data_IF_388847291093
#
_entry.id   IF_388847291093
#
_cell.length_a   1.000
_cell.length_b   1.000
_cell.length_c   1.000
_cell.angle_alpha   90.00
_cell.angle_beta   90.00
_cell.angle_gamma   90.00
#
_symmetry.space_group_name_H-M   'P 1'
#
loop_
_entity.id
_entity.type
_entity.pdbx_description
1 polymer ?
#
# COMPACT_ATOMS: atom_id res chain seq x y z
N UNK A 1 -11.51 1.65 1.03
CA UNK A 1 -11.09 0.75 -0.24
C UNK A 1 -9.98 1.43 -0.81
N UNK A 2 -9.00 1.20 -1.20
CA UNK A 2 -7.25 1.23 -1.65
C UNK A 2 -7.67 1.72 -2.86
N UNK A 3 -8.39 1.91 -3.92
CA UNK A 3 -8.61 2.65 -5.06
C UNK A 3 -8.93 4.05 -4.90
N UNK A 4 -10.09 4.07 -3.79
CA UNK A 4 -10.89 5.50 -3.40
C UNK A 4 -9.34 6.39 -3.21
N UNK A 5 -8.62 6.07 -2.20
CA UNK A 5 -7.56 6.67 -1.69
C UNK A 5 -6.59 7.34 -2.71
N UNK A 6 -5.79 6.43 -3.46
CA UNK A 6 -5.59 6.93 -4.44
C UNK A 6 -6.06 7.87 -5.37
N UNK A 7 -7.08 7.24 -6.36
CA UNK A 7 -7.82 7.65 -7.65
C UNK A 7 -8.35 9.09 -7.05
N UNK A 8 -8.64 9.26 -5.75
CA UNK A 8 -9.13 10.44 -5.01
C UNK A 8 -8.05 11.21 -5.29
N UNK A 9 -6.49 10.90 -4.28
CA UNK A 9 -5.56 12.01 -4.95
C UNK A 9 -5.01 12.31 -6.06
N UNK A 10 -4.99 11.16 -7.13
CA UNK A 10 -4.45 11.67 -8.47
C UNK A 10 -5.81 12.78 -8.98
N UNK A 11 -7.50 13.24 -8.48
CA UNK A 11 -8.47 13.89 -8.64
C UNK A 11 -7.57 15.23 -8.11
N UNK A 12 -6.94 15.36 -6.84
CA UNK A 12 -6.61 16.21 -6.17
C UNK A 12 -5.63 16.82 -6.66
N UNK A 13 -4.78 16.27 -7.03
CA UNK A 13 -3.43 16.74 -8.33
C UNK A 13 -3.97 17.05 -9.66
N UNK A 14 -4.94 17.02 -9.81
CA UNK A 14 -5.11 16.90 -11.04
C UNK A 14 -4.31 16.10 -12.70
N UNK A 15 -4.33 15.24 -12.04
CA UNK A 15 -3.86 14.28 -13.30
C UNK A 15 -5.33 13.49 -13.77
N UNK A 16 -6.15 13.32 -13.01
CA UNK A 16 -7.56 12.90 -13.03
C UNK A 16 -8.25 14.01 -13.25
N UNK A 17 -9.44 13.89 -13.66
CA UNK A 17 -10.92 15.23 -13.41
C UNK A 17 -12.10 14.46 -13.55
N UNK A 18 -13.47 14.76 -12.77
CA UNK A 18 -14.27 14.06 -12.95
C UNK A 18 -14.73 13.34 -11.66
N UNK A 19 -15.76 12.66 -11.07
CA UNK A 19 -16.14 12.24 -10.11
C UNK A 19 -15.57 10.78 -10.05
N UNK A 20 -15.31 10.75 -8.35
CA UNK A 20 -14.58 9.40 -7.73
C UNK A 20 -15.03 8.03 -8.25
N UNK A 21 -16.59 8.29 -7.91
CA UNK A 21 -17.75 7.04 -7.99
C UNK A 21 -17.68 6.57 -9.62
N UNK A 22 -17.81 7.54 -10.32
CA UNK A 22 -17.38 7.43 -12.19
C UNK A 22 -16.41 6.61 -12.55
N UNK A 23 -15.16 6.74 -12.12
CA UNK A 23 -13.99 6.66 -11.88
C UNK A 23 -13.52 5.10 -11.32
N UNK A 24 -14.40 4.81 -9.99
CA UNK A 24 -14.16 3.29 -9.29
C UNK A 24 -14.78 2.24 -10.22
N UNK A 25 -16.24 2.32 -10.92
CA UNK A 25 -17.21 2.22 -11.75
C UNK A 25 -16.66 1.74 -12.31
N UNK A 26 -15.77 2.61 -13.35
CA UNK A 26 -15.14 2.24 -14.62
C UNK A 26 -13.74 1.38 -14.51
N UNK A 27 -13.03 1.17 -13.07
CA UNK A 27 -12.52 0.48 -12.45
C UNK A 27 -10.54 1.17 -13.21
N UNK A 28 -10.88 2.59 -12.76
CA UNK A 28 -9.55 3.60 -12.74
C UNK A 28 -8.64 3.36 -11.93
N UNK A 29 -9.00 2.77 -10.73
CA UNK A 29 -7.62 2.21 -9.84
C UNK A 29 -6.88 1.15 -10.74
N UNK A 30 -7.34 0.46 -11.41
CA UNK A 30 -6.66 -0.65 -12.03
C UNK A 30 -5.37 -0.45 -12.93
N UNK A 31 -6.05 0.76 -13.88
CA UNK A 31 -5.17 1.27 -14.48
C UNK A 31 -4.04 2.28 -13.92
N UNK A 32 -3.93 2.32 -12.31
CA UNK A 32 -2.45 3.21 -11.52
C UNK A 32 -2.21 1.85 -10.70
N UNK A 33 -2.84 0.88 -9.93
CA UNK A 33 -2.63 -0.08 -9.25
C UNK A 33 -3.23 -1.44 -9.95
N UNK A 34 -2.17 -1.84 -10.59
CA UNK A 34 -2.46 -3.75 -11.28
C UNK A 34 -2.39 -5.20 -10.33
N UNK A 35 -1.71 -4.40 -8.81
CA UNK A 35 -1.81 -5.31 -8.05
C UNK A 35 -2.65 -5.36 -6.66
N UNK A 36 -2.64 -6.52 -6.81
CA UNK A 36 -3.20 -6.41 -4.85
C UNK A 36 -3.12 -5.45 -4.39
N UNK A 37 -3.55 -5.43 -3.10
CA UNK A 37 -3.05 -4.88 -1.91
C UNK A 37 -2.12 -5.11 -1.25
N UNK A 38 -2.44 -6.75 -1.02
CA UNK A 38 -1.25 -7.55 -0.20
C UNK A 38 -1.47 -8.53 0.18
N UNK A 39 -0.56 -9.38 0.46
CA UNK A 39 -0.79 -11.25 0.53
C UNK A 39 -0.18 -11.81 2.31
N UNK A 40 -1.12 -12.76 2.09
CA UNK A 40 -0.69 -13.29 3.42
C UNK A 40 0.95 -14.01 2.88
N UNK A 41 2.09 -13.15 4.38
CA UNK A 41 2.97 -13.69 3.66
C UNK A 41 3.63 -14.50 5.65
N UNK A 42 4.55 -15.56 5.69
CA UNK A 42 4.93 -16.27 6.59
C UNK A 42 6.22 -17.57 5.74
N UNK A 43 5.95 -18.39 5.70
CA UNK A 43 7.14 -19.23 5.33
C UNK A 43 7.85 -19.02 3.57
N UNK A 44 6.80 -18.88 3.01
CA UNK A 44 7.01 -18.55 1.66
C UNK A 44 6.42 -16.91 1.48
N UNK A 45 7.22 -16.38 1.12
CA UNK A 45 6.92 -14.52 0.63
C UNK A 45 4.91 -14.31 0.32
N UNK A 46 4.76 -15.21 -0.61
CA UNK A 46 3.53 -15.41 -0.71
C UNK A 46 2.94 -16.68 -0.21
N UNK A 47 2.19 -16.64 0.80
CA UNK A 47 2.26 -17.35 2.15
C UNK A 47 0.73 -18.43 0.91
N UNK A 48 0.86 -19.35 2.10
CA UNK A 48 -0.77 -20.59 1.54
C UNK A 48 -1.80 -20.06 2.31
N UNK A 49 -2.70 -20.37 1.42
CA UNK A 49 -4.07 -20.62 2.30
C UNK A 49 -4.91 -19.18 2.18
N UNK A 50 -4.63 -18.52 1.19
CA UNK A 50 -5.25 -17.32 0.78
C UNK A 50 -6.63 -17.28 0.33
N UNK A 51 -6.59 -18.34 -0.44
CA UNK A 51 -8.12 -19.44 -1.00
C UNK A 51 -8.43 -20.45 -0.58
N UNK A 52 -9.34 -20.40 0.16
CA UNK A 52 -9.58 -22.02 1.36
C UNK A 52 -11.11 -22.21 0.31
N UNK A 53 -11.48 -23.64 0.18
CA UNK A 53 -12.61 -23.92 0.63
C UNK A 53 -14.10 -23.07 0.69
N UNK A 54 -14.09 -22.81 2.08
CA UNK A 54 -14.89 -22.47 2.78
C UNK A 54 -14.84 -20.41 2.82
N UNK A 55 -13.57 -19.80 1.88
CA UNK A 55 -13.31 -18.44 1.88
C UNK A 55 -14.01 -18.42 0.80
N UNK A 56 -14.21 -16.69 0.71
CA UNK A 56 -14.41 -16.23 -0.80
C UNK A 56 -13.33 -16.48 -1.81
N UNK A 57 -14.52 -16.97 -2.96
CA UNK A 57 -13.45 -17.44 -4.78
C UNK A 57 -13.22 -15.55 -4.99
N UNK A 58 -12.29 -16.43 -5.66
CA UNK A 58 -11.30 -14.95 -6.19
C UNK A 58 -12.38 -14.24 -7.09
N UNK A 59 -12.42 -12.97 -7.69
CA UNK A 59 -12.86 -12.66 -8.33
C UNK A 59 -12.33 -12.37 -10.08
N UNK A 60 -12.43 -13.48 -11.11
CA UNK A 60 -11.57 -12.93 -12.28
C UNK A 60 -11.78 -11.99 -13.21
N UNK A 61 -13.00 -11.70 -13.07
CA UNK A 61 -13.02 -10.08 -13.98
C UNK A 61 -13.25 -8.97 -13.29
N UNK A 62 -12.41 -8.66 -12.66
CA UNK A 62 -12.26 -7.19 -11.51
C UNK A 62 -11.30 -6.89 -11.66
N UNK A 63 -10.68 -5.53 -11.43
CA UNK A 63 -9.33 -4.85 -11.22
C UNK A 63 -8.70 -5.43 -9.75
N UNK A 64 -10.02 -6.28 -9.08
CA UNK A 64 -9.22 -6.46 -8.18
C UNK A 64 -8.79 -8.14 -8.21
N UNK A 65 -8.90 -8.61 -9.10
CA UNK A 65 -8.80 -9.94 -9.47
C UNK A 65 -7.32 -10.45 -9.12
N UNK A 66 -5.99 -9.58 -8.74
CA UNK A 66 -4.90 -9.58 -8.32
C UNK A 66 -4.69 -10.42 -7.04
N UNK A 67 -5.73 -9.46 -6.47
CA UNK A 67 -5.64 -10.33 -4.87
C UNK A 67 -5.27 -11.81 -4.65
N UNK A 68 -4.50 -11.93 -3.54
CA UNK A 68 -3.85 -13.05 -3.46
C UNK A 68 -5.00 -13.67 -1.80
N UNK A 69 -5.18 -12.89 -1.30
CA UNK A 69 -6.49 -13.27 -0.68
C UNK A 69 -7.91 -12.60 -0.69
N UNK A 70 -8.83 -13.26 -0.76
CA UNK A 70 -10.16 -12.54 -0.59
C UNK A 70 -10.86 -13.09 0.92
N UNK A 71 -9.94 -13.38 2.05
CA UNK A 71 -10.71 -14.21 3.38
C UNK A 71 -10.80 -12.64 4.38
N UNK A 72 -11.56 -12.82 5.01
CA UNK A 72 -12.02 -12.34 6.50
C UNK A 72 -10.87 -12.53 7.10
N UNK A 73 -10.30 -10.62 7.62
CA UNK A 73 -8.66 -11.30 8.46
C UNK A 73 -9.34 -11.49 9.87
N UNK A 74 -8.52 -12.34 10.65
CA UNK A 74 -8.34 -13.10 11.74
C UNK A 74 -7.07 -12.90 12.48
N UNK A 75 -7.42 -12.61 13.98
CA UNK A 75 -6.23 -12.53 14.88
C UNK A 75 -5.21 -13.41 14.53
N UNK A 76 -3.89 -13.01 14.30
CA UNK A 76 -2.48 -14.01 13.88
C UNK A 76 -2.17 -14.34 12.68
N UNK A 77 -3.18 -13.50 11.85
CA UNK A 77 -2.49 -13.44 10.61
C UNK A 77 -1.84 -12.55 10.06
N UNK A 78 -0.75 -12.35 9.55
CA UNK A 78 0.12 -11.79 8.90
C UNK A 78 0.33 -11.41 7.51
N UNK A 79 0.59 -10.40 7.26
CA UNK A 79 0.04 -9.60 6.28
C UNK A 79 1.19 -8.79 5.34
N UNK A 80 1.28 -8.56 3.69
CA UNK A 80 1.73 -7.28 3.40
C UNK A 80 0.43 -6.24 3.46
N UNK A 81 0.88 -5.40 3.38
CA UNK A 81 0.13 -4.02 2.97
C UNK A 81 0.56 -3.12 2.55
N UNK A 82 0.86 -3.06 1.23
CA UNK A 82 1.42 -2.98 -0.29
C UNK A 82 0.93 -1.73 -1.22
N UNK A 83 0.32 -1.03 -1.01
CA UNK A 83 -0.56 0.02 -1.94
C UNK A 83 0.57 0.59 -2.82
N UNK A 84 0.31 1.37 -4.03
CA UNK A 84 1.58 1.72 -4.75
C UNK A 84 0.48 2.24 -5.65
N UNK A 85 1.36 3.27 -6.91
CA UNK A 85 0.79 4.25 -7.81
C UNK A 85 1.89 4.33 -8.94
N UNK A 86 1.10 3.86 -9.43
CA UNK A 86 2.05 3.86 -11.00
C UNK A 86 1.74 4.40 -12.62
N UNK A 87 2.41 4.70 -13.16
CA UNK A 87 2.62 5.40 -14.41
C UNK A 87 2.76 4.59 -15.64
N UNK A 88 2.02 3.48 -15.93
CA UNK A 88 2.54 2.31 -16.84
C UNK A 88 2.38 2.65 -18.41
N UNK A 89 3.26 2.43 -19.08
CA UNK A 89 2.25 2.85 -20.47
C UNK A 89 1.81 1.81 -20.82
N UNK A 90 1.76 0.55 -20.73
CA UNK A 90 1.27 -0.46 -21.39
C UNK A 90 -0.21 -0.79 -20.68
N UNK A 91 -0.81 0.53 -20.01
CA UNK A 91 -1.91 0.30 -19.26
C UNK A 91 -2.51 1.60 -19.32
N UNK A 92 -1.65 2.63 -19.36
CA UNK A 92 -2.40 4.21 -19.80
C UNK A 92 -2.98 3.70 -20.85
N UNK A 93 -1.82 3.40 -22.25
CA UNK A 93 -2.27 3.61 -23.56
C UNK A 93 -3.80 2.79 -24.26
N UNK A 94 -4.04 1.58 -23.57
CA UNK A 94 -5.26 1.29 -23.63
C UNK A 94 -6.40 2.18 -23.08
N UNK A 95 -6.31 2.36 -21.83
CA UNK A 95 -7.22 3.41 -21.09
C UNK A 95 -7.31 5.01 -22.35
N UNK A 96 -6.53 5.53 -22.28
CA UNK A 96 -6.64 6.64 -23.08
C UNK A 96 -6.99 6.31 -24.57
N UNK A 97 -7.28 5.43 -24.86
CA UNK A 97 -8.08 4.60 -25.85
C UNK A 97 -9.29 4.54 -25.92
N UNK A 98 -9.70 3.67 -24.85
CA UNK A 98 -11.12 3.62 -24.11
C UNK A 98 -11.92 4.84 -24.05
N UNK A 99 -12.80 5.68 -24.84
CA UNK A 99 -13.48 6.46 -24.29
C UNK A 99 -14.19 6.87 -23.03
N UNK A 100 -14.52 5.78 -22.48
CA UNK A 100 -15.38 5.48 -21.44
C UNK A 100 -13.98 5.85 -20.00
N UNK A 101 -13.05 5.62 -20.24
CA UNK A 101 -11.79 6.41 -19.12
C UNK A 101 -10.94 7.05 -19.58
N UNK A 102 -10.69 7.43 -21.21
CA UNK A 102 -10.63 8.70 -21.46
C UNK A 102 -10.53 10.19 -21.00
N UNK A 103 -12.06 10.23 -20.75
CA UNK A 103 -12.55 11.34 -20.23
C UNK A 103 -12.06 11.81 -19.19
N UNK A 104 -11.73 10.73 -18.46
CA UNK A 104 -10.99 11.16 -16.90
C UNK A 104 -9.63 11.54 -16.95
N UNK A 105 -8.88 11.82 -18.02
CA UNK A 105 -7.55 12.00 -17.88
C UNK A 105 -7.42 13.32 -18.03
N UNK A 106 -6.69 14.65 -17.11
CA UNK A 106 -6.31 15.41 -17.91
C UNK A 106 -4.62 15.37 -18.48
N UNK A 107 -4.69 14.92 -19.75
CA UNK A 107 -3.49 14.66 -20.53
C UNK A 107 -2.24 15.80 -20.41
N UNK A 108 -2.23 16.95 -19.85
CA UNK A 108 -1.24 18.03 -19.81
C UNK A 108 -0.39 17.76 -18.31
N UNK A 109 -1.22 17.56 -17.43
CA UNK A 109 -0.55 17.23 -16.28
C UNK A 109 -0.71 15.35 -16.08
N UNK A 110 -0.95 14.82 -17.01
CA UNK A 110 -0.69 13.23 -16.71
C UNK A 110 0.68 13.12 -17.66
N UNK A 111 0.92 13.85 -18.22
CA UNK A 111 2.23 14.17 -19.31
C UNK A 111 3.38 14.24 -18.37
N UNK A 112 3.28 15.24 -17.35
CA UNK A 112 3.97 14.85 -16.23
C UNK A 112 5.05 13.81 -15.42
N UNK A 113 3.95 12.99 -15.72
CA UNK A 113 4.34 11.70 -14.63
C UNK A 113 4.62 10.31 -15.75
N UNK A 114 4.46 10.39 -16.81
CA UNK A 114 3.99 9.49 -17.52
C UNK A 114 6.25 9.24 -17.47
N UNK A 115 6.66 8.19 -17.91
CA UNK A 115 7.91 7.90 -17.79
C UNK A 115 8.82 7.86 -16.37
N UNK A 116 8.32 8.09 -15.23
CA UNK A 116 8.17 8.42 -13.88
C UNK A 116 8.91 6.85 -13.24
N UNK A 117 8.17 5.95 -13.73
CA UNK A 117 7.88 4.61 -12.81
C UNK A 117 6.41 4.65 -11.78
N UNK A 118 6.55 4.50 -10.49
CA UNK A 118 5.72 4.53 -10.00
C UNK A 118 6.50 4.39 -8.09
N UNK A 119 5.24 4.73 -7.39
CA UNK A 119 5.78 4.46 -5.91
C UNK A 119 5.28 3.07 -5.27
N UNK A 120 5.64 2.11 -4.19
CA UNK A 120 5.00 1.61 -3.56
C UNK A 120 5.74 1.45 -2.04
N UNK A 121 4.78 1.63 -1.08
CA UNK A 121 4.96 1.54 0.27
C UNK A 121 4.41 0.12 0.66
N UNK A 122 5.75 -0.60 1.28
CA UNK A 122 5.09 -2.19 1.91
C UNK A 122 5.79 -2.19 3.02
N UNK A 123 4.37 -2.41 4.03
CA UNK A 123 4.35 -2.75 5.23
C UNK A 123 4.03 -4.52 5.56
N UNK A 124 5.02 -4.98 6.71
CA UNK A 124 4.29 -6.37 7.23
C UNK A 124 4.00 -5.87 8.73
N UNK A 125 2.18 -6.51 8.33
CA UNK A 125 1.88 -6.51 9.84
C UNK A 125 0.98 -7.63 10.18
N UNK A 126 1.07 -7.49 11.89
CA UNK A 126 0.38 -8.76 12.29
C UNK A 126 -1.30 -8.05 12.70
N UNK A 127 -2.38 -9.36 12.55
CA UNK A 127 -3.89 -8.84 12.94
C UNK A 127 -3.97 -9.07 14.25
N UNK A 128 -4.42 -8.47 15.08
CA UNK A 128 -4.22 -8.36 16.74
C UNK A 128 -6.12 -8.83 16.94
N UNK A 129 -6.46 -8.75 17.96
CA UNK A 129 -7.65 -9.15 18.48
C UNK A 129 -8.44 -7.45 18.17
N UNK A 130 -7.88 -6.48 18.41
CA UNK A 130 -8.20 -5.27 18.17
C UNK A 130 -7.82 -4.65 17.08
N UNK A 131 -6.80 -4.97 16.79
CA UNK A 131 -6.70 -4.03 15.01
C UNK A 131 -5.15 -4.90 14.43
N UNK A 132 -3.83 -3.79 14.37
CA UNK A 132 -2.61 -4.26 13.72
C UNK A 132 -1.32 -4.10 14.63
N UNK A 133 -0.77 -4.70 14.45
CA UNK A 133 1.10 -4.12 14.88
C UNK A 133 1.99 -4.49 13.56
N UNK A 134 2.91 -3.17 12.99
CA UNK A 134 3.29 -3.53 12.28
C UNK A 134 4.65 -3.39 12.19
N UNK A 135 5.52 -4.46 11.47
CA UNK A 135 7.03 -5.12 12.41
C UNK A 135 7.67 -4.33 11.21
N UNK A 136 6.97 -3.83 10.23
CA UNK A 136 8.01 -2.46 9.13
C UNK A 136 8.38 -1.96 10.24
N UNK A 137 10.14 -1.38 10.28
CA UNK A 137 10.81 -0.57 11.00
C UNK A 137 11.75 0.40 9.80
N UNK A 138 11.08 0.97 9.02
CA UNK A 138 11.92 1.99 7.87
C UNK A 138 11.19 3.37 7.84
N UNK A 139 11.89 4.11 7.28
CA UNK A 139 11.23 6.24 7.33
C UNK A 139 10.40 5.77 6.18
N UNK A 140 9.22 6.34 6.70
CA UNK A 140 7.75 6.30 5.49
C UNK A 140 7.48 8.00 5.51
N UNK A 141 7.47 8.54 6.29
CA UNK A 141 6.84 10.17 5.91
C UNK A 141 8.39 10.82 4.95
N UNK A 142 7.81 11.78 4.79
CA UNK A 142 9.10 13.00 3.80
C UNK A 142 9.91 13.24 4.29
N UNK A 143 9.84 13.70 5.97
CA UNK A 143 11.05 14.11 6.98
C UNK A 143 11.77 12.84 6.90
N UNK A 144 11.07 11.39 7.84
CA UNK A 144 12.16 10.68 7.97
C UNK A 144 13.04 10.34 6.86
N UNK A 145 12.38 10.00 5.59
CA UNK A 145 12.81 9.85 4.54
C UNK A 145 14.17 10.61 4.31
N UNK A 146 13.85 12.01 4.06
CA UNK A 146 14.65 13.39 3.78
C UNK A 146 16.24 13.16 4.92
N UNK A 147 15.52 13.37 6.39
CA UNK A 147 16.48 13.22 7.15
C UNK A 147 17.89 12.08 6.99
N UNK A 148 17.21 10.57 6.59
CA UNK A 148 18.04 9.49 6.83
C UNK A 148 18.95 9.70 5.45
N UNK A 149 18.15 9.90 4.35
CA UNK A 149 18.70 10.27 2.96
C UNK A 149 20.11 11.60 3.37
N UNK A 150 19.95 12.67 4.19
CA UNK A 150 20.88 13.31 5.03
C UNK A 150 21.96 12.89 5.99
N UNK A 151 22.12 11.70 6.16
CA UNK A 151 22.94 11.40 6.81
C UNK A 151 22.28 11.61 8.51
N UNK A 152 20.76 11.78 8.88
CA UNK A 152 20.35 11.46 10.36
C UNK A 152 19.98 10.22 11.42
N UNK A 153 20.17 10.30 12.00
CA UNK A 153 19.80 8.79 12.92
C UNK A 153 18.59 8.50 12.87
N UNK A 154 18.58 6.91 12.30
CA UNK A 154 17.56 6.65 12.41
C UNK A 154 17.62 4.93 13.73
N UNK A 155 16.96 4.35 14.58
CA UNK A 155 15.58 5.41 14.43
C UNK A 155 15.39 6.61 14.70
N UNK A 156 14.08 7.30 14.76
CA UNK A 156 14.31 8.63 15.31
C UNK A 156 14.12 8.49 16.81
N UNK A 157 14.14 9.77 17.88
CA UNK A 157 13.73 9.50 19.13
C UNK A 157 12.42 10.00 19.60
N UNK A 158 11.30 10.53 18.55
CA UNK A 158 10.12 10.83 18.93
C UNK A 158 9.21 9.88 17.57
N UNK A 159 8.56 9.37 17.81
CA UNK A 159 8.08 9.12 16.68
C UNK A 159 6.50 9.72 16.60
N UNK A 160 6.27 10.38 15.51
CA UNK A 160 5.67 12.00 14.81
C UNK A 160 4.75 11.06 13.79
N UNK A 161 4.77 10.03 13.55
CA UNK A 161 3.79 9.13 12.83
C UNK A 161 3.01 8.11 13.54
N UNK A 162 2.59 7.79 14.45
CA UNK A 162 1.72 7.08 15.22
C UNK A 162 0.43 6.08 14.62
N UNK A 163 0.01 6.79 13.74
CA UNK A 163 -1.23 6.37 13.24
C UNK A 163 -0.50 5.21 11.89
N UNK A 164 1.12 4.91 12.04
CA UNK A 164 1.50 4.10 11.41
C UNK A 164 1.40 2.20 12.37
N UNK A 165 1.21 2.75 13.34
CA UNK A 165 0.99 1.39 14.42
C UNK A 165 2.45 0.75 14.00
N UNK A 166 3.59 1.57 14.01
CA UNK A 166 4.79 0.75 14.01
C UNK A 166 5.48 0.20 15.51
N UNK A 167 5.73 -1.34 15.63
CA UNK A 167 6.32 -1.92 16.49
C UNK A 167 7.67 -1.94 16.83
N UNK A 168 7.80 -0.59 17.90
CA UNK A 168 9.41 -0.18 18.19
C UNK A 168 9.64 -1.10 19.36
N UNK A 169 10.66 -2.42 18.88
CA UNK A 169 11.19 -3.35 19.11
C UNK A 169 12.52 -3.15 18.62
N UNK A 170 13.94 -3.54 19.38
CA UNK A 170 14.73 -4.13 18.81
C UNK A 170 14.73 -5.61 20.14
N UNK A 171 15.82 -5.86 19.05
CA UNK A 171 16.51 -7.67 19.21
C UNK A 171 17.70 -7.96 20.64
N UNK A 172 17.15 -7.96 21.56
CA UNK A 172 17.95 -8.39 22.85
C UNK A 172 18.97 -9.50 22.21
N UNK A 173 20.21 -9.52 22.11
CA UNK A 173 21.12 -10.07 21.57
C UNK A 173 21.98 -10.94 22.81
N UNK A 174 21.33 -10.82 24.07
CA UNK A 174 21.87 -11.78 24.59
C UNK A 174 20.54 -13.19 24.85
N UNK A 175 19.23 -12.37 25.00
CA UNK A 175 17.89 -13.74 25.23
C UNK A 175 17.52 -13.94 23.72
N UNK A 176 17.74 -13.03 22.81
CA UNK A 176 16.81 -13.34 21.72
C UNK A 176 15.46 -12.69 21.73
N UNK A 177 14.85 -11.95 22.66
CA UNK A 177 13.53 -11.64 22.80
C UNK A 177 13.32 -10.17 22.31
N UNK A 178 12.69 -10.23 21.72
CA UNK A 178 12.45 -8.44 21.20
C UNK A 178 11.60 -7.55 22.19
N UNK A 179 12.33 -7.01 22.64
CA UNK A 179 12.51 -5.56 23.56
C UNK A 179 11.77 -4.63 22.93
N UNK A 180 11.17 -3.92 23.69
CA UNK A 180 10.54 -2.43 23.54
C UNK A 180 11.93 -1.79 23.24
N UNK A 181 11.69 -0.46 22.12
CA UNK A 181 12.98 0.30 21.97
C UNK A 181 12.87 1.40 23.00
N UNK A 182 13.62 1.63 24.20
CA UNK A 182 13.35 3.04 25.10
C UNK A 182 13.60 4.44 24.98
N UNK A 183 14.41 4.25 23.66
CA UNK A 183 14.90 5.50 23.02
C UNK A 183 13.25 5.78 22.11
N UNK A 184 12.56 5.54 22.27
CA UNK A 184 11.50 5.80 21.38
C UNK A 184 10.18 6.50 22.10
N UNK A 185 9.99 8.12 22.22
CA UNK A 185 8.56 8.50 22.69
C UNK A 185 8.03 8.59 21.76
N UNK A 186 6.66 8.79 22.15
CA UNK A 186 5.47 9.29 21.71
C UNK A 186 4.95 10.07 22.28
N UNK A 187 4.49 10.40 21.02
CA UNK A 187 4.32 12.94 21.42
C UNK A 187 2.89 12.93 22.37
#
# INVERSE_FOLDING_TARGET
MMWRVVVGALIDYGVLTGDLEEMLAAEMGAVFIPCGLGHLIGMDTHDVGGYLKHCPPRIPSSGISKLRTARILEEGMVLTVEPGCYFIEALLQPALADPAKAKFFNQPVLNRFRGRGGVRLEDVVVVTATGVENYTLCPRTINEVEGVMAGGVWPPSVDEAPQLYRRWVTLDKQTGAMVPEPAITLP
#
